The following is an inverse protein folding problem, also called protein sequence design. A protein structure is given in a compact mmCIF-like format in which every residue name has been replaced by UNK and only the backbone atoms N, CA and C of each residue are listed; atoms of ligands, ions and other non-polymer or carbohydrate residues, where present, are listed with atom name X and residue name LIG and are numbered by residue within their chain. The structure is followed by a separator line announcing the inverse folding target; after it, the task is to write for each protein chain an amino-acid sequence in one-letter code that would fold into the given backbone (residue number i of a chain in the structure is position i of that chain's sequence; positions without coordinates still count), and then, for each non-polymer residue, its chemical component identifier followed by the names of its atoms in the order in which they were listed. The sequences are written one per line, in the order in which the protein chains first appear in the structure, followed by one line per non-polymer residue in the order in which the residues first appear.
data_IF_625927442992
#
_entry.id   IF_625927442992
#
_cell.length_a   1.000
_cell.length_b   1.000
_cell.length_c   1.000
_cell.angle_alpha   90.00
_cell.angle_beta   90.00
_cell.angle_gamma   90.00
#
_symmetry.space_group_name_H-M   'P 1'
#
loop_
_entity.id
_entity.type
_entity.pdbx_description
1 polymer ?
#
# COMPACT_ATOMS: atom_id res chain seq x y z
N UNK A 1 10.78 36.22 2.83
CA UNK A 1 10.60 34.95 2.18
C UNK A 1 10.89 33.82 2.73
N UNK A 2 12.03 33.65 3.36
CA UNK A 2 12.04 32.37 4.39
C UNK A 2 11.66 32.19 5.57
N UNK A 3 11.25 33.56 6.35
CA UNK A 3 10.64 33.28 7.24
C UNK A 3 8.89 32.91 7.26
N UNK A 4 8.51 33.67 6.05
CA UNK A 4 6.87 33.89 5.56
C UNK A 4 7.01 31.92 5.17
N UNK A 5 8.06 31.72 4.33
CA UNK A 5 8.29 29.94 3.74
C UNK A 5 7.89 28.87 5.08
N UNK A 6 8.82 29.12 6.22
CA UNK A 6 8.28 28.55 7.14
C UNK A 6 7.56 28.40 8.41
N UNK A 7 6.60 28.87 7.96
CA UNK A 7 5.42 29.73 9.08
C UNK A 7 4.72 29.07 7.96
N UNK A 8 4.24 29.27 6.88
CA UNK A 8 3.18 28.53 6.17
C UNK A 8 3.56 26.91 6.04
N UNK A 9 5.01 26.08 5.75
CA UNK A 9 4.95 24.82 6.40
C UNK A 9 4.13 24.57 7.69
N UNK A 10 4.59 25.19 8.51
CA UNK A 10 4.26 25.02 9.64
C UNK A 10 2.57 24.75 9.88
N UNK A 11 2.13 26.22 9.41
CA UNK A 11 0.56 25.95 9.32
C UNK A 11 -0.41 25.11 8.13
N UNK A 12 0.80 24.77 7.41
CA UNK A 12 -0.32 23.34 6.69
C UNK A 12 0.14 22.17 7.21
N UNK A 13 1.43 21.64 8.08
CA UNK A 13 1.98 20.56 8.46
C UNK A 13 0.49 20.53 9.71
N UNK A 14 0.40 21.71 10.84
CA UNK A 14 -0.47 21.73 11.73
C UNK A 14 -2.24 21.81 11.39
N UNK A 15 -2.90 22.00 10.40
CA UNK A 15 -4.01 21.66 9.63
C UNK A 15 -4.01 20.15 8.86
N UNK A 16 -3.04 19.88 8.37
CA UNK A 16 -2.74 18.41 8.26
C UNK A 16 -3.14 17.43 9.39
N UNK A 17 -2.25 18.00 10.49
CA UNK A 17 -2.39 16.94 11.66
C UNK A 17 -3.62 17.27 12.80
N UNK A 18 -4.37 17.86 12.20
CA UNK A 18 -5.66 18.37 13.10
C UNK A 18 -6.92 17.31 12.20
N UNK A 19 -6.68 17.69 11.18
CA UNK A 19 -7.70 17.67 9.88
C UNK A 19 -7.47 16.28 8.76
N UNK A 20 -6.35 15.82 8.55
CA UNK A 20 -5.78 14.65 8.06
C UNK A 20 -6.02 13.22 8.29
N UNK A 21 -6.94 12.82 7.65
CA UNK A 21 -7.50 11.32 7.77
C UNK A 21 -6.81 10.16 6.95
N UNK A 22 -6.62 8.97 7.79
CA UNK A 22 -6.41 7.74 6.96
C UNK A 22 -7.26 6.80 7.04
N UNK A 23 -7.55 5.72 5.93
CA UNK A 23 -8.62 4.96 6.57
C UNK A 23 -8.02 3.39 5.44
N UNK A 24 -8.06 2.14 6.51
CA UNK A 24 -7.43 0.84 5.51
C UNK A 24 -8.96 0.49 4.98
N UNK A 25 -8.74 0.19 3.88
CA UNK A 25 -10.22 -0.53 2.83
C UNK A 25 -9.84 -2.15 2.49
N UNK A 26 -10.14 -2.97 2.82
CA UNK A 26 -9.63 -4.13 2.83
C UNK A 26 -11.39 -4.67 1.39
N UNK A 27 -10.73 -4.61 0.41
CA UNK A 27 -11.99 -4.92 -0.42
C UNK A 27 -11.45 -6.12 -1.86
N UNK A 28 -12.71 -6.72 -1.90
CA UNK A 28 -12.50 -8.44 -2.66
C UNK A 28 -13.23 -7.90 -4.14
N UNK A 29 -12.71 -8.76 -5.17
CA UNK A 29 -13.58 -8.23 -6.44
C UNK A 29 -14.78 -8.70 -6.12
N UNK A 30 -15.89 -7.64 -6.62
CA UNK A 30 -17.04 -7.19 -6.61
C UNK A 30 -17.97 -6.61 -5.46
N UNK A 31 -17.31 -6.76 -4.48
CA UNK A 31 -17.32 -5.66 -3.22
C UNK A 31 -17.39 -4.20 -3.59
N UNK A 32 -18.40 -3.28 -2.82
CA UNK A 32 -18.64 -2.00 -3.32
C UNK A 32 -18.61 -1.74 -1.49
N UNK A 33 -18.08 -0.98 -1.63
CA UNK A 33 -17.27 -0.08 -0.27
C UNK A 33 -17.68 1.94 -0.14
N UNK A 34 -18.70 2.17 0.66
CA UNK A 34 -18.74 3.60 0.70
C UNK A 34 -17.62 4.18 1.60
N UNK A 35 -16.63 5.10 1.05
CA UNK A 35 -15.52 5.62 1.22
C UNK A 35 -16.25 6.87 2.23
N UNK A 36 -16.75 7.37 1.86
CA UNK A 36 -16.85 8.28 2.60
C UNK A 36 -17.95 8.01 3.88
N UNK A 37 -18.09 6.54 4.60
CA UNK A 37 -18.51 6.26 5.23
C UNK A 37 -16.88 6.40 6.52
N UNK A 38 -16.07 6.02 5.84
CA UNK A 38 -14.91 6.06 6.42
C UNK A 38 -14.31 7.38 6.59
N UNK A 39 -13.87 7.86 5.41
CA UNK A 39 -13.39 9.00 5.81
C UNK A 39 -14.08 10.33 4.93
N UNK A 40 -13.46 11.76 5.10
CA UNK A 40 -13.80 12.73 5.13
C UNK A 40 -13.70 12.64 3.43
N UNK A 41 -14.95 13.29 2.85
CA UNK A 41 -14.38 13.56 1.27
C UNK A 41 -15.73 15.07 0.87
N UNK A 42 -15.53 15.62 -0.31
CA UNK A 42 -16.15 16.99 -0.67
C UNK A 42 -17.63 15.84 -1.45
N UNK A 43 -17.67 15.08 -1.84
CA UNK A 43 -19.55 14.50 -1.71
C UNK A 43 -19.01 13.00 -1.76
N UNK A 44 -19.87 12.28 -1.82
CA UNK A 44 -20.40 10.91 -1.46
C UNK A 44 -19.97 10.03 -2.28
N UNK A 45 -19.57 8.83 -2.18
CA UNK A 45 -18.71 8.13 -3.43
C UNK A 45 -18.93 6.98 -3.11
N UNK A 46 -18.88 5.65 -3.85
CA UNK A 46 -18.50 4.15 -3.53
C UNK A 46 -17.56 4.02 -4.18
N UNK A 47 -16.67 2.87 -3.67
CA UNK A 47 -15.83 1.84 -4.57
C UNK A 47 -16.17 0.77 -4.99
N UNK A 48 -15.85 0.33 -6.03
CA UNK A 48 -16.38 -0.86 -6.57
C UNK A 48 -14.87 -1.45 -6.90
N UNK A 49 -14.75 -2.79 -6.20
CA UNK A 49 -13.50 -3.35 -7.11
C UNK A 49 -14.29 -4.04 -8.26
N UNK A 50 -13.56 -4.29 -9.10
CA UNK A 50 -13.83 -5.53 -10.30
C UNK A 50 -12.95 -6.03 -10.30
N UNK A 51 -11.46 -5.70 -10.40
CA UNK A 51 -10.77 -6.85 -10.39
C UNK A 51 -9.37 -6.14 -9.65
N UNK A 52 -8.84 -7.65 -9.23
CA UNK A 52 -7.53 -7.12 -8.32
C UNK A 52 -6.59 -8.40 -9.29
N UNK A 53 -5.53 -7.71 -10.19
CA UNK A 53 -4.32 -8.72 -11.13
C UNK A 53 -2.97 -7.94 -10.33
N UNK A 54 -2.38 -9.04 -10.41
CA UNK A 54 -0.50 -8.76 -9.77
C UNK A 54 -0.01 -9.39 -11.44
N UNK A 55 0.56 -8.67 -11.92
CA UNK A 55 1.55 -9.00 -12.97
C UNK A 55 2.78 -9.26 -12.65
N UNK A 56 3.42 -10.32 -12.77
CA UNK A 56 4.43 -11.06 -12.73
C UNK A 56 5.77 -10.61 -13.75
N UNK A 57 6.76 -9.93 -13.18
CA UNK A 57 8.13 -10.31 -14.05
C UNK A 57 8.27 -11.97 -14.26
N UNK A 58 9.35 -12.81 -15.50
CA UNK A 58 9.62 -13.93 -15.92
C UNK A 58 9.81 -15.28 -14.56
N UNK A 59 10.73 -14.14 -13.56
CA UNK A 59 11.52 -15.19 -12.67
C UNK A 59 10.41 -15.36 -11.41
N UNK A 60 8.97 -14.75 -11.81
CA UNK A 60 8.14 -14.81 -10.40
C UNK A 60 7.69 -14.11 -9.59
N UNK A 61 8.70 -13.19 -9.61
CA UNK A 61 8.45 -11.88 -8.27
C UNK A 61 7.47 -11.07 -9.16
N UNK A 62 6.89 -10.06 -7.89
CA UNK A 62 5.63 -9.33 -8.57
C UNK A 62 6.14 -7.91 -8.77
N UNK A 63 6.00 -7.68 -10.37
CA UNK A 63 6.57 -6.60 -11.31
C UNK A 63 5.32 -5.08 -10.98
N UNK A 64 4.08 -5.86 -10.72
CA UNK A 64 2.68 -4.76 -10.60
C UNK A 64 1.81 -5.09 -10.40
N UNK A 65 0.72 -4.38 -9.21
CA UNK A 65 -0.72 -4.74 -8.55
C UNK A 65 -1.79 -3.71 -9.48
N UNK A 66 -2.56 -4.07 -9.85
CA UNK A 66 -3.65 -3.00 -10.41
C UNK A 66 -5.09 -3.79 -9.79
N UNK A 67 -6.16 -2.30 -9.23
CA UNK A 67 -7.22 -2.30 -8.99
C UNK A 67 -7.82 -1.89 -9.84
N UNK A 68 -8.38 -2.69 -10.58
CA UNK A 68 -9.49 -1.91 -11.67
C UNK A 68 -10.91 -2.09 -10.83
N UNK A 69 -10.89 -0.47 -10.36
CA UNK A 69 -11.80 -0.22 -9.69
C UNK A 69 -12.95 0.98 -10.69
N UNK A 70 -14.30 1.00 -10.26
CA UNK A 70 -15.57 1.80 -10.25
C UNK A 70 -15.54 2.66 -9.10
N UNK A 71 -15.31 3.81 -9.93
CA UNK A 71 -16.34 5.27 -8.82
C UNK A 71 -17.66 5.58 -8.77
N UNK A 72 -18.67 5.17 -8.21
CA UNK A 72 -19.74 5.25 -7.78
C UNK A 72 -20.37 6.55 -7.47
N UNK A 73 -20.92 7.86 -7.74
CA UNK A 73 -21.04 8.79 -7.21
C UNK A 73 -22.64 9.12 -7.54
N UNK A 74 -23.58 9.88 -6.89
CA UNK A 74 -25.03 10.48 -7.25
C UNK A 74 -24.75 11.85 -8.20
N UNK A 75 -23.53 12.60 -7.91
CA UNK A 75 -23.58 13.74 -8.30
C UNK A 75 -22.61 13.96 -9.79
N UNK A 76 -21.58 12.83 -10.02
CA UNK A 76 -21.13 12.71 -11.41
C UNK A 76 -21.08 11.41 -11.87
N UNK A 77 -20.97 10.96 -13.38
CA UNK A 77 -20.50 10.25 -13.77
C UNK A 77 -19.83 8.81 -13.56
N UNK A 78 -20.33 7.90 -13.71
CA UNK A 78 -19.56 6.64 -13.30
C UNK A 78 -18.10 7.01 -13.36
N UNK A 79 -16.95 6.81 -12.94
CA UNK A 79 -15.57 6.94 -13.21
C UNK A 79 -15.14 5.62 -13.01
N UNK A 80 -14.77 4.83 -14.36
CA UNK A 80 -13.40 3.53 -14.30
C UNK A 80 -12.02 4.08 -14.54
N UNK A 81 -11.32 3.44 -13.38
CA UNK A 81 -9.54 4.00 -12.76
C UNK A 81 -8.91 2.50 -12.69
N UNK A 82 -8.17 2.48 -12.55
CA UNK A 82 -6.80 1.42 -11.99
C UNK A 82 -5.79 2.28 -11.06
N UNK A 83 -6.09 1.69 -9.80
CA UNK A 83 -4.95 2.23 -8.89
C UNK A 83 -3.74 0.66 -8.82
N UNK A 84 -2.52 1.32 -8.84
CA UNK A 84 -0.90 0.66 -8.72
C UNK A 84 0.07 1.35 -8.39
N UNK A 85 0.66 0.26 -7.59
CA UNK A 85 2.13 1.15 -6.94
C UNK A 85 2.89 2.27 -7.83
N UNK A 86 2.65 3.54 -6.87
CA UNK A 86 2.96 4.86 -7.67
C UNK A 86 1.97 5.60 -8.54
N UNK A 87 0.74 5.11 -8.99
CA UNK A 87 -0.25 5.81 -9.41
C UNK A 87 -1.60 5.78 -8.64
N UNK A 88 -1.71 6.47 -7.36
CA UNK A 88 -2.80 6.62 -6.66
C UNK A 88 -3.72 7.41 -7.35
N UNK A 89 -5.23 7.24 -6.93
CA UNK A 89 -6.27 7.88 -7.46
C UNK A 89 -6.50 9.06 -6.78
N UNK A 90 -6.97 10.16 -7.20
CA UNK A 90 -7.62 10.98 -6.22
C UNK A 90 -8.74 11.38 -6.97
N UNK A 91 -9.78 11.30 -5.81
CA UNK A 91 -11.01 11.58 -5.86
C UNK A 91 -11.44 12.32 -4.90
N UNK A 92 -12.44 13.32 -5.38
CA UNK A 92 -13.17 13.96 -3.75
C UNK A 92 -12.08 14.55 -3.00
N UNK A 93 -11.42 14.62 -3.49
CA UNK A 93 -10.50 15.46 -2.07
C UNK A 93 -9.90 14.19 -1.46
N UNK A 94 -9.91 12.78 -1.55
CA UNK A 94 -9.35 11.39 -0.95
C UNK A 94 -8.29 10.69 -1.93
N UNK A 95 -6.95 10.53 -1.83
CA UNK A 95 -6.55 9.97 -2.28
C UNK A 95 -6.55 8.37 -1.60
N UNK A 96 -6.73 7.48 -3.09
CA UNK A 96 -6.46 5.90 -2.59
C UNK A 96 -5.40 5.34 -3.13
N UNK A 97 -4.04 4.88 -2.11
CA UNK A 97 -3.15 4.09 -2.54
C UNK A 97 -3.47 2.59 -2.43
N UNK A 98 -2.96 1.95 -3.54
CA UNK A 98 -2.51 0.51 -3.42
C UNK A 98 -1.79 0.42 -2.34
N UNK A 99 -2.26 -0.01 -1.23
CA UNK A 99 -1.32 -0.23 0.03
C UNK A 99 -0.38 -1.90 -0.04
N UNK A 100 -1.60 -2.85 -0.02
CA UNK A 100 -1.42 -3.98 0.13
C UNK A 100 -2.42 -5.08 -0.77
N UNK A 101 -2.03 -6.05 -0.79
CA UNK A 101 -2.90 -7.40 -0.40
C UNK A 101 -2.85 -8.74 0.17
N UNK A 102 -4.03 -9.50 -0.31
CA UNK A 102 -3.78 -10.55 0.70
C UNK A 102 -4.86 -11.64 -0.25
N UNK A 103 -4.35 -13.35 0.21
CA UNK A 103 -5.22 -14.04 -0.40
C UNK A 103 -6.56 -14.83 0.76
N UNK A 104 -7.39 -15.47 0.22
CA UNK A 104 -8.81 -16.03 1.02
C UNK A 104 -8.89 -17.18 0.34
N UNK A 105 -8.66 -18.54 1.04
CA UNK A 105 -9.24 -19.79 0.61
C UNK A 105 -10.71 -19.95 0.64
N UNK A 106 -10.78 -20.52 -0.56
CA UNK A 106 -12.44 -20.75 0.19
C UNK A 106 -12.40 -22.59 -0.23
N UNK A 107 -12.69 -22.86 1.11
CA UNK A 107 -12.88 -23.91 1.91
C UNK A 107 -14.56 -24.50 1.86
N UNK A 108 -14.33 -25.99 1.82
CA UNK A 108 -15.44 -26.70 2.14
C UNK A 108 -14.66 -27.86 2.92
N UNK A 109 -15.87 -28.11 4.22
CA UNK A 109 -16.21 -29.29 4.79
C UNK A 109 -17.31 -30.02 4.94
N UNK A 110 -16.85 -31.53 4.65
CA UNK A 110 -17.81 -32.41 4.61
C UNK A 110 -17.78 -33.86 5.43
N UNK A 111 -19.00 -33.92 6.16
CA UNK A 111 -18.97 -34.85 7.18
C UNK A 111 -20.33 -36.15 7.13
N UNK A 112 -20.73 -37.31 6.65
CA UNK A 112 -21.62 -37.82 6.74
C UNK A 112 -22.54 -37.19 5.92
N UNK A 113 -21.99 -36.57 4.47
CA UNK A 113 -22.81 -36.23 3.84
C UNK A 113 -23.55 -34.58 3.46
N UNK A 114 -23.08 -34.13 4.94
CA UNK A 114 -23.45 -32.70 5.25
C UNK A 114 -22.51 -32.00 4.68
N UNK A 115 -22.44 -30.63 3.79
CA UNK A 115 -21.40 -29.98 3.39
C UNK A 115 -21.49 -28.58 4.00
N UNK A 116 -20.89 -27.93 4.29
CA UNK A 116 -20.39 -26.52 4.62
C UNK A 116 -19.23 -25.90 3.97
N UNK A 117 -19.69 -24.57 3.23
CA UNK A 117 -18.53 -23.81 2.81
C UNK A 117 -18.11 -22.42 3.46
N UNK A 118 -16.79 -22.23 3.73
CA UNK A 118 -16.44 -20.71 3.89
C UNK A 118 -15.39 -20.49 3.25
N UNK A 119 -15.51 -18.80 3.02
CA UNK A 119 -14.36 -18.55 2.65
C UNK A 119 -13.12 -17.99 3.83
N UNK A 120 -12.44 -18.13 4.50
CA UNK A 120 -11.64 -17.70 5.07
C UNK A 120 -10.26 -16.69 4.43
N UNK A 121 -9.53 -16.70 5.78
CA UNK A 121 -7.91 -15.57 5.94
C UNK A 121 -7.40 -16.73 6.70
N UNK A 122 -5.75 -16.57 6.01
CA UNK A 122 -4.76 -17.23 6.95
C UNK A 122 -5.30 -17.04 8.41
N UNK A 123 -4.71 -18.20 9.49
CA UNK A 123 -5.49 -17.86 11.03
C UNK A 123 -6.50 -18.26 10.99
N UNK A 124 -7.20 -18.25 10.11
CA UNK A 124 -8.63 -18.85 10.39
C UNK A 124 -9.34 -19.93 10.08
N UNK A 125 -10.23 -20.16 10.80
CA UNK A 125 -10.84 -21.87 10.60
C UNK A 125 -12.08 -22.45 10.29
N UNK A 126 -12.13 -23.60 9.84
CA UNK A 126 -13.77 -24.17 9.56
C UNK A 126 -14.05 -25.36 10.41
N UNK A 127 -15.09 -25.68 10.92
CA UNK A 127 -15.52 -26.99 11.88
C UNK A 127 -16.08 -27.94 10.39
N UNK A 128 -15.88 -29.17 10.55
CA UNK A 128 -16.40 -29.52 9.88
C UNK A 128 -17.90 -30.36 10.74
N UNK A 129 -19.36 -30.50 10.00
CA UNK A 129 -20.43 -30.46 10.56
C UNK A 129 -20.60 -31.55 11.63
N UNK A 130 -21.13 -31.82 12.27
CA UNK A 130 -20.98 -32.91 13.20
C UNK A 130 -19.48 -33.47 13.64
N UNK A 131 -18.52 -33.13 14.02
CA UNK A 131 -17.42 -33.52 14.49
C UNK A 131 -17.05 -32.27 15.75
N UNK A 132 -15.62 -32.92 16.58
CA UNK A 132 -15.18 -31.60 17.46
C UNK A 132 -13.99 -31.55 16.58
N UNK A 133 -13.71 -31.63 15.44
CA UNK A 133 -12.41 -31.31 14.69
C UNK A 133 -12.43 -29.76 14.29
N UNK A 134 -11.65 -29.08 14.09
CA UNK A 134 -11.21 -27.93 13.67
C UNK A 134 -10.31 -28.02 12.83
N UNK A 135 -10.38 -27.11 11.51
CA UNK A 135 -8.96 -26.95 10.48
C UNK A 135 -9.12 -25.66 10.20
N UNK A 136 -7.71 -25.46 10.63
CA UNK A 136 -7.12 -23.94 10.90
C UNK A 136 -6.53 -23.80 9.24
N UNK A 137 -6.75 -23.05 8.75
CA UNK A 137 -5.97 -22.37 7.19
C UNK A 137 -4.42 -21.77 7.71
N UNK A 138 -3.32 -22.11 8.06
CA UNK A 138 -2.19 -21.78 8.59
C UNK A 138 -1.59 -20.47 7.44
N UNK A 139 -0.94 -21.13 6.13
CA UNK A 139 -0.68 -20.58 5.21
C UNK A 139 -1.16 -20.84 3.87
N UNK A 140 -1.25 -20.50 2.98
CA UNK A 140 -1.48 -20.33 1.18
C UNK A 140 0.25 -19.78 0.93
N UNK A 141 0.43 -20.89 0.20
CA UNK A 141 1.77 -21.14 -0.68
C UNK A 141 1.90 -20.89 -1.87
N UNK A 142 1.74 -19.69 -2.36
CA UNK A 142 1.41 -19.53 -4.03
C UNK A 142 2.64 -20.51 -4.82
N UNK A 143 4.08 -20.69 -4.41
CA UNK A 143 5.02 -21.51 -4.99
C UNK A 143 5.56 -22.19 -4.13
N UNK A 144 5.02 -23.51 -3.85
CA UNK A 144 5.53 -24.48 -2.53
C UNK A 144 6.74 -25.33 -3.28
N UNK A 145 7.21 -24.84 -2.22
CA UNK A 145 8.71 -26.12 -2.37
C UNK A 145 9.54 -26.48 -0.90
N UNK A 146 9.44 -28.28 -0.79
CA UNK A 146 9.71 -29.13 0.48
C UNK A 146 10.80 -28.15 1.11
N UNK A 147 11.95 -28.16 0.45
CA UNK A 147 13.25 -27.34 1.29
C UNK A 147 12.79 -25.68 1.62
N UNK A 148 12.25 -25.17 1.15
CA UNK A 148 11.88 -24.07 1.97
C UNK A 148 10.73 -24.00 3.15
N UNK A 149 10.46 -25.01 3.37
CA UNK A 149 9.09 -25.07 4.31
C UNK A 149 8.21 -24.26 4.13
N UNK A 150 7.70 -23.26 4.52
CA UNK A 150 6.90 -22.33 4.96
C UNK A 150 6.88 -21.87 4.65
N UNK A 151 7.89 -21.14 3.48
CA UNK A 151 8.05 -19.80 3.11
C UNK A 151 7.80 -20.30 1.15
N UNK A 152 7.70 -19.80 0.34
CA UNK A 152 6.95 -19.38 -1.05
C UNK A 152 8.15 -19.07 -1.40
N UNK A 153 8.38 -19.97 -2.58
CA UNK A 153 9.79 -19.46 -3.79
C UNK A 153 9.62 -18.11 -4.53
N UNK A 154 8.51 -17.98 -4.68
CA UNK A 154 7.79 -16.88 -5.07
C UNK A 154 6.20 -16.51 -5.13
N UNK A 155 5.74 -15.37 -5.55
CA UNK A 155 4.82 -15.30 -5.79
C UNK A 155 3.59 -15.46 -6.42
N UNK A 156 4.64 -15.59 -7.72
CA UNK A 156 3.65 -16.36 -8.88
C UNK A 156 2.82 -18.19 -8.26
N UNK A 157 1.63 -18.48 -8.69
CA UNK A 157 1.22 -19.24 -8.51
C UNK A 157 1.34 -20.21 -8.77
N UNK A 158 2.65 -20.75 -8.84
CA UNK A 158 3.12 -22.21 -10.27
C UNK A 158 3.16 -23.10 -9.33
N UNK A 159 3.13 -23.33 -8.11
CA UNK A 159 2.77 -24.85 -7.56
C UNK A 159 2.12 -24.09 -6.03
N UNK A 160 0.65 -23.69 -6.26
CA UNK A 160 -0.39 -23.64 -4.99
C UNK A 160 -0.66 -24.45 -4.12
N UNK A 161 -0.04 -24.12 -2.48
CA UNK A 161 -0.60 -25.49 -1.88
C UNK A 161 -1.13 -24.48 -0.21
N UNK A 162 -2.14 -24.78 -0.08
CA UNK A 162 -2.09 -25.03 1.25
C UNK A 162 -2.27 -25.74 2.58
N UNK A 163 -1.08 -24.45 3.29
CA UNK A 163 -0.93 -25.81 4.54
C UNK A 163 -1.89 -25.43 5.86
N UNK A 164 -1.92 -26.27 6.01
CA UNK A 164 -3.26 -26.38 7.38
C UNK A 164 -2.97 -26.80 8.56
N UNK A 165 -3.50 -26.88 9.68
CA UNK A 165 -3.58 -27.85 10.93
C UNK A 165 -5.11 -28.66 11.73
N UNK A 166 -5.14 -29.08 11.61
CA UNK A 166 -6.12 -30.19 12.45
C UNK A 166 -6.19 -30.34 13.80
N UNK A 167 -7.15 -29.51 14.90
CA UNK A 167 -6.93 -29.52 16.08
C UNK A 167 -8.30 -30.49 16.65
N UNK A 168 -8.47 -31.13 17.51
CA UNK A 168 -9.50 -31.47 18.77
C UNK A 168 -9.27 -31.11 20.26
N UNK A 169 -10.36 -30.52 20.32
CA UNK A 169 -10.39 -29.86 22.17
C UNK A 169 -9.38 -29.12 22.07
N UNK A 170 -8.66 -28.18 21.45
CA UNK A 170 -7.40 -27.38 21.54
C UNK A 170 -5.93 -28.36 20.92
N UNK A 171 -6.12 -29.09 21.49
CA UNK A 171 -4.78 -29.92 20.83
C UNK A 171 -4.26 -30.25 19.49
N UNK A 172 -3.55 -30.51 19.15
CA UNK A 172 -2.97 -30.25 17.93
C UNK A 172 -3.02 -31.73 17.63
N UNK A 173 -3.67 -32.18 16.72
CA UNK A 173 -3.71 -33.72 15.76
C UNK A 173 -2.57 -34.22 14.66
N UNK A 174 -1.90 -32.73 13.93
CA UNK A 174 -1.37 -32.71 12.90
C UNK A 174 -0.94 -31.49 11.94
N UNK A 175 -0.52 -31.29 11.11
CA UNK A 175 -0.40 -30.53 10.07
C UNK A 175 0.08 -31.56 8.65
N UNK A 176 -0.46 -30.34 7.78
CA UNK A 176 -0.78 -30.94 6.52
C UNK A 176 -0.72 -29.63 5.39
N UNK A 177 -0.13 -30.15 4.03
CA UNK A 177 -0.42 -29.45 2.91
C UNK A 177 -0.85 -30.13 1.98
N UNK A 178 -1.77 -29.27 1.48
CA UNK A 178 -2.88 -29.70 0.27
C UNK A 178 -2.71 -29.15 -0.85
N UNK A 179 -3.18 -29.53 -2.00
CA UNK A 179 -3.17 -29.00 -3.42
C UNK A 179 -4.64 -27.89 -3.43
N UNK A 180 -4.97 -27.44 -3.98
CA UNK A 180 -6.42 -27.14 -4.32
C UNK A 180 -7.11 -27.74 -5.19
N UNK A 181 -8.41 -28.15 -4.57
CA UNK A 181 -9.26 -28.91 -4.79
C UNK A 181 -8.74 -30.56 -4.41
N UNK A 182 -7.73 -30.50 -3.89
CA UNK A 182 -7.87 -31.99 -3.17
C UNK A 182 -8.47 -32.53 -2.07
N UNK A 183 -9.23 -33.29 -2.51
CA UNK A 183 -9.82 -33.90 -0.91
C UNK A 183 -9.00 -34.66 0.33
N UNK A 184 -8.83 -33.72 1.29
CA UNK A 184 -8.30 -34.39 2.39
C UNK A 184 -9.19 -34.56 3.44
N UNK A 185 -8.57 -36.00 4.27
CA UNK A 185 -9.55 -36.81 4.54
C UNK A 185 -9.20 -36.49 6.26
N UNK A 186 -9.47 -36.09 6.73
CA UNK A 186 -9.78 -35.35 8.41
C UNK A 186 -9.87 -36.45 9.36
N UNK A 187 -10.74 -37.48 9.46
CA UNK A 187 -11.70 -38.60 9.73
C UNK A 187 -11.83 -39.30 8.90
N UNK A 188 -12.72 -40.85 9.78
CA UNK A 188 -13.21 -41.75 8.56
C UNK A 188 -14.31 -40.94 7.71
N UNK A 189 -15.11 -40.67 7.75
CA UNK A 189 -16.51 -39.89 6.99
C UNK A 189 -15.88 -38.08 7.25
N UNK A 190 -14.92 -37.27 7.71
CA UNK A 190 -14.92 -36.37 7.46
C UNK A 190 -13.89 -35.79 6.48
N UNK A 191 -14.14 -34.59 5.48
CA UNK A 191 -13.24 -34.49 4.36
C UNK A 191 -13.17 -32.26 4.43
N UNK A 192 -11.77 -32.47 4.07
CA UNK A 192 -11.53 -30.67 3.53
C UNK A 192 -11.32 -30.58 2.18
N UNK A 193 -12.02 -29.60 1.70
CA UNK A 193 -11.19 -29.38 0.46
C UNK A 193 -11.03 -28.00 0.18
N UNK A 194 -9.97 -27.38 -0.26
CA UNK A 194 -9.23 -25.96 -0.22
C UNK A 194 -9.77 -26.20 -1.67
N UNK A 195 -10.82 -25.24 -1.80
CA UNK A 195 -11.59 -25.06 -3.59
C UNK A 195 -10.35 -24.50 -4.86
N UNK A 196 -10.41 -23.13 -3.75
CA UNK A 196 -9.74 -21.69 -4.58
C UNK A 196 -9.42 -20.87 -4.06
N UNK A 197 -8.26 -20.08 -4.38
CA UNK A 197 -7.61 -18.97 -3.78
C UNK A 197 -8.46 -17.45 -4.61
N UNK A 198 -9.35 -16.49 -3.10
CA UNK A 198 -9.23 -15.12 -3.73
C UNK A 198 -8.68 -14.36 -3.51
N UNK A 199 -8.50 -13.48 -3.96
CA UNK A 199 -7.54 -12.40 -3.67
C UNK A 199 -8.28 -11.26 -3.29
N UNK A 200 -7.92 -10.62 -2.25
CA UNK A 200 -7.89 -8.96 -2.31
C UNK A 200 -7.57 -7.67 -1.64
N UNK A 201 -8.03 -6.62 -2.31
CA UNK A 201 -6.86 -5.45 -2.05
C UNK A 201 -7.19 -4.61 -0.54
N UNK A 202 -6.03 -4.01 -0.67
CA UNK A 202 -5.74 -3.41 0.36
C UNK A 202 -5.59 -1.70 0.16
N UNK A 203 -6.65 -1.01 0.40
CA UNK A 203 -6.17 0.53 -0.28
C UNK A 203 -6.39 1.35 0.92
N UNK A 204 -5.34 2.09 0.69
CA UNK A 204 -5.26 3.05 2.03
C UNK A 204 -6.32 4.42 1.47
N UNK A 205 -6.94 5.01 2.14
CA UNK A 205 -7.76 6.03 1.67
C UNK A 205 -7.31 6.96 2.33
N UNK A 206 -6.43 8.68 1.73
CA UNK A 206 -6.34 9.47 2.44
C UNK A 206 -6.60 10.60 2.33
N UNK A 207 -6.79 11.64 3.29
CA UNK A 207 -6.90 12.72 3.37
C UNK A 207 -5.80 14.33 3.93
N UNK A 208 -5.13 14.59 2.96
CA UNK A 208 -4.01 15.86 3.11
C UNK A 208 -4.96 17.30 2.73
N UNK A 209 -5.58 17.72 4.08
CA UNK A 209 -6.08 19.29 3.75
C UNK A 209 -5.11 20.40 3.72
N UNK A 210 -3.96 19.97 4.47
CA UNK A 210 -3.02 21.03 4.54
C UNK A 210 -1.94 20.98 3.90
N UNK A 211 -1.88 20.12 2.91
CA UNK A 211 -0.70 19.91 1.50
C UNK A 211 -0.60 20.89 0.74
N UNK A 212 -1.51 21.55 0.69
CA UNK A 212 -1.64 23.13 -0.37
C UNK A 212 -0.75 23.89 0.17
N UNK A 213 -0.73 24.14 1.65
CA UNK A 213 0.11 25.14 2.21
C UNK A 213 1.47 24.81 2.19
N UNK A 214 1.68 23.76 3.10
CA UNK A 214 2.97 23.09 2.96
C UNK A 214 3.73 23.06 1.69
N UNK A 215 3.18 22.88 0.59
CA UNK A 215 3.77 22.98 -0.72
C UNK A 215 3.91 24.37 -1.21
N UNK A 216 3.41 25.55 -0.70
CA UNK A 216 3.32 26.92 -1.06
C UNK A 216 4.66 27.25 -0.31
N UNK A 217 4.68 27.22 1.08
CA UNK A 217 5.81 26.90 1.81
C UNK A 217 6.99 26.67 1.42
N UNK A 218 6.90 25.55 1.06
CA UNK A 218 8.53 24.85 0.49
C UNK A 218 8.76 25.52 -0.53
N UNK A 219 8.13 25.86 -1.45
CA UNK A 219 8.57 26.23 -2.75
C UNK A 219 9.01 27.75 -2.45
N UNK A 220 8.17 28.57 -1.48
CA UNK A 220 9.06 29.94 -1.52
C UNK A 220 10.56 29.70 -0.28
N UNK A 221 10.41 28.61 0.32
CA UNK A 221 11.67 28.27 0.74
C UNK A 221 12.88 28.14 -0.05
N UNK A 222 12.77 27.49 -0.95
CA UNK A 222 13.67 26.90 -2.06
C UNK A 222 13.72 27.91 -2.82
N UNK A 223 12.93 29.32 -3.53
CA UNK A 223 13.48 30.66 -3.62
C UNK A 223 14.04 30.96 -3.06
N UNK A 224 13.31 31.06 -1.77
CA UNK A 224 14.28 32.05 -0.36
C UNK A 224 15.66 31.70 -0.52
N UNK A 225 16.26 30.55 -0.69
CA UNK A 225 17.30 30.30 -0.19
C UNK A 225 17.90 30.68 -1.61
N UNK A 226 17.43 29.87 -2.66
CA UNK A 226 18.03 30.42 -4.43
C UNK A 226 18.70 32.21 -4.17
N UNK A 227 17.82 32.99 -4.00
CA UNK A 227 18.04 34.43 -4.16
C UNK A 227 19.09 34.72 -3.24
N UNK A 228 19.00 34.20 -1.77
CA UNK A 228 20.04 34.72 -0.98
C UNK A 228 21.23 34.15 -1.32
N UNK A 229 21.60 33.19 -1.98
CA UNK A 229 22.76 32.39 -2.46
C UNK A 229 23.14 32.92 -3.73
N UNK A 230 22.32 33.58 -4.59
CA UNK A 230 22.38 34.06 -5.33
C UNK A 230 22.74 35.71 -5.36
N UNK A 231 22.42 36.27 -4.63
CA UNK A 231 22.23 37.73 -3.91
C UNK A 231 24.06 37.99 -3.59
N UNK A 232 24.32 37.12 -2.78
CA UNK A 232 25.37 37.06 -2.36
C UNK A 232 26.56 36.46 -2.81
N UNK A 233 26.55 35.81 -3.92
CA UNK A 233 27.57 36.10 -5.12
C UNK A 233 27.67 37.22 -5.76
N UNK A 234 26.66 37.60 -6.52
CA UNK A 234 26.49 38.98 -6.69
C UNK A 234 27.32 40.53 -5.97
N UNK A 235 27.03 40.34 -4.79
CA UNK A 235 27.61 41.32 -3.86
C UNK A 235 29.07 40.82 -3.08
N UNK A 236 29.63 40.10 -3.78
CA UNK A 236 30.99 39.91 -3.27
C UNK A 236 31.74 41.41 -4.10
N UNK A 237 32.69 41.79 -3.36
CA UNK A 237 33.66 42.98 -3.49
C UNK A 237 34.45 41.88 -4.36
N UNK A 238 34.84 42.32 -5.96
CA UNK A 238 35.85 42.24 -6.72
C UNK A 238 37.02 43.09 -6.39
N UNK A 239 37.88 42.45 -5.30
CA UNK A 239 39.03 42.61 -4.95
C UNK A 239 39.69 42.58 -6.40
N UNK A 240 40.02 44.05 -6.87
CA UNK A 240 40.91 44.74 -7.76
C UNK A 240 42.38 44.43 -7.22
N UNK A 241 43.54 43.47 -7.68
CA UNK A 241 44.45 42.95 -7.42
C UNK A 241 45.20 44.14 -8.11
N UNK A 242 45.45 45.48 -7.50
CA UNK A 242 46.64 46.67 -8.21
C UNK A 242 47.76 46.67 -7.39
N UNK A 243 48.41 45.65 -7.77
CA UNK A 243 50.11 45.39 -7.61
C UNK A 243 51.06 46.35 -8.38
N UNK A 244 51.82 46.98 -7.84
CA UNK A 244 52.90 47.76 -8.96
C UNK A 244 53.06 48.99 -9.70
N UNK A 245 53.69 49.81 -9.08
CA UNK A 245 54.72 50.82 -10.19
C UNK A 245 54.22 52.02 -10.30
N UNK A 246 54.83 53.04 -9.72
CA UNK A 246 55.68 54.35 -9.88
C UNK A 246 56.50 54.82 -9.32
N UNK A 247 58.05 54.82 -9.23
CA UNK A 247 59.07 55.53 -9.29
C UNK A 247 58.94 56.61 -8.72
N UNK A 248 60.51 56.78 -8.20
CA UNK A 248 62.16 57.25 -8.06
C UNK A 248 62.35 58.61 -7.92
N UNK A 249 63.20 59.22 -6.58
CA UNK A 249 64.31 59.38 -7.55
C UNK A 249 64.10 61.64 -7.13
N UNK A 250 64.72 61.96 -6.02
CA UNK A 250 65.53 63.21 -5.84
C UNK A 250 65.04 64.64 -5.61
N UNK A 251 65.09 65.53 -5.30
CA UNK A 251 65.42 66.88 -5.78
C UNK A 251 66.43 67.13 -4.40
N UNK A 252 67.21 67.08 -4.73
CA UNK A 252 68.57 67.97 -4.04
C UNK A 252 68.23 69.40 -3.81
N UNK A 253 68.89 70.15 -3.25
CA UNK A 253 68.88 72.02 -3.46
C UNK A 253 67.95 73.06 -3.38
N UNK A 254 68.55 74.14 -2.69
CA UNK A 254 68.22 75.62 -2.90
C UNK A 254 69.14 75.97 -1.40
N UNK A 255 70.20 76.73 -1.67
CA UNK A 255 70.94 77.70 -0.92
C UNK A 255 70.96 78.09 0.43
#
# INVERSE_FOLDING_TARGET
MLHTGIILVLIGGGINSIYGQTAQIIIKEGDTISVSKLISSKSAFKLKLNKFEIKFNPDGSPAQYYSGINIISEIKPLVKASISVNHPLKYEGVKLYQESFGYLVVTQAENGGKKIGKTIKEGETIKPPGTSRIVRVYKYIPNYNPQYGMETKTLRPDNPRVMFSVYEDKNLLGVGVARLGEPVKIDRDTIVKFKAIKLYSVINAKTDPGLSFTCIGGVMLVVGVFLALFISQLLKPTNMAGEDGSKDILAEDNH
#
